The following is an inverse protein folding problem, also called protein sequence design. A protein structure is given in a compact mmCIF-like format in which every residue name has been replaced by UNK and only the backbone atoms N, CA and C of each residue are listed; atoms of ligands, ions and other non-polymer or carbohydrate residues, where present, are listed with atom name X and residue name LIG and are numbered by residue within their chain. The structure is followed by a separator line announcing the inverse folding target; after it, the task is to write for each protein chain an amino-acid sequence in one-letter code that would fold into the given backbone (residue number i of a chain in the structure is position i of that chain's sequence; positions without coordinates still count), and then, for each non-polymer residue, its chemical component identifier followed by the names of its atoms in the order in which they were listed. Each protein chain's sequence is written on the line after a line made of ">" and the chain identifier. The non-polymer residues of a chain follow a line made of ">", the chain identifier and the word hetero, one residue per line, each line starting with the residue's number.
data_IF_693517643073
#
_entry.id   IF_693517643073
#
_cell.length_a   1.000
_cell.length_b   1.000
_cell.length_c   1.000
_cell.angle_alpha   90.00
_cell.angle_beta   90.00
_cell.angle_gamma   90.00
#
_symmetry.space_group_name_H-M   'P 1'
#
loop_
_entity.id
_entity.type
_entity.pdbx_description
1 polymer ?
#
# COMPACT_ATOMS: atom_id res chain seq x y z
N UNK A 1 4.06 17.66 -1.04
CA UNK A 1 2.16 17.73 -0.45
C UNK A 1 2.35 18.94 0.64
N UNK A 2 1.13 19.57 0.47
CA UNK A 2 0.97 20.72 1.82
C UNK A 2 0.11 19.86 2.60
N UNK A 3 0.19 20.45 3.92
CA UNK A 3 -0.21 20.08 4.98
C UNK A 3 -2.31 19.99 4.77
N UNK A 4 -2.36 20.98 4.12
CA UNK A 4 -4.13 21.11 3.80
C UNK A 4 -4.06 19.50 2.81
N UNK A 5 -3.51 19.28 1.85
CA UNK A 5 -3.75 17.82 1.19
C UNK A 5 -3.73 16.50 2.08
N UNK A 6 -3.16 16.87 3.17
CA UNK A 6 -3.14 15.80 4.29
C UNK A 6 -4.34 15.66 5.16
N UNK A 7 -4.38 16.56 5.33
CA UNK A 7 -6.05 16.68 6.18
C UNK A 7 -7.00 16.21 5.01
N UNK A 8 -7.33 16.98 3.42
CA UNK A 8 -7.65 16.16 2.63
C UNK A 8 -7.96 14.78 2.64
N UNK A 9 -7.28 14.12 2.34
CA UNK A 9 -7.08 12.57 2.69
C UNK A 9 -7.12 12.38 3.99
N UNK A 10 -6.96 12.67 5.12
CA UNK A 10 -7.47 12.17 6.13
C UNK A 10 -9.33 12.04 6.47
N UNK A 11 -9.37 13.49 6.38
CA UNK A 11 -11.14 13.77 6.22
C UNK A 11 -11.82 13.29 5.08
N UNK A 12 -11.24 12.70 4.08
CA UNK A 12 -12.30 11.58 3.05
C UNK A 12 -12.16 10.54 3.43
N UNK A 13 -10.96 9.67 3.77
CA UNK A 13 -11.04 8.53 4.41
C UNK A 13 -11.35 8.09 6.17
N UNK A 14 -11.80 9.22 6.92
CA UNK A 14 -13.13 9.30 8.04
C UNK A 14 -14.28 9.10 7.45
N UNK A 15 -14.32 9.72 6.01
CA UNK A 15 -15.71 9.72 5.68
C UNK A 15 -16.32 8.46 5.03
N UNK A 16 -15.13 7.66 4.62
CA UNK A 16 -16.03 6.64 3.17
C UNK A 16 -15.37 5.16 4.63
N UNK A 17 -14.46 4.86 5.71
CA UNK A 17 -14.52 4.20 6.62
C UNK A 17 -15.35 2.87 6.51
N UNK A 18 -16.97 3.18 6.70
CA UNK A 18 -17.95 2.30 6.70
C UNK A 18 -18.22 1.60 5.57
N UNK A 19 -18.03 1.93 4.33
CA UNK A 19 -18.47 1.57 3.24
C UNK A 19 -16.95 0.88 2.72
N UNK A 20 -15.62 1.07 2.76
CA UNK A 20 -14.68 0.75 2.52
C UNK A 20 -14.30 -0.32 2.00
N UNK A 21 -14.41 -1.14 2.73
CA UNK A 21 -14.51 -2.46 2.89
C UNK A 21 -15.04 -3.17 1.62
N UNK A 22 -16.40 -2.58 1.18
CA UNK A 22 -17.11 -3.64 0.63
C UNK A 22 -16.51 -3.05 -1.04
N UNK A 23 -15.57 -2.48 -1.44
CA UNK A 23 -14.62 -2.43 -2.67
C UNK A 23 -13.69 -3.42 -2.91
N UNK A 24 -13.29 -3.99 -1.64
CA UNK A 24 -12.35 -5.32 -1.35
C UNK A 24 -13.00 -6.49 -0.95
N UNK A 25 -14.31 -6.48 -0.99
CA UNK A 25 -14.97 -7.55 -0.36
C UNK A 25 -15.97 -8.03 -1.49
N UNK A 26 -16.07 -7.54 -2.58
CA UNK A 26 -16.37 -8.25 -3.61
C UNK A 26 -15.43 -9.11 -4.59
N UNK A 27 -16.01 -10.52 -5.32
CA UNK A 27 -14.84 -11.28 -5.81
C UNK A 27 -13.57 -10.56 -6.35
N UNK A 28 -14.07 -9.59 -7.31
CA UNK A 28 -12.55 -8.83 -7.82
C UNK A 28 -11.24 -7.96 -7.31
N UNK A 29 -11.80 -7.15 -6.04
CA UNK A 29 -11.61 -6.64 -5.14
C UNK A 29 -10.51 -7.46 -4.19
N UNK A 30 -11.11 -8.59 -4.04
CA UNK A 30 -10.36 -9.85 -3.28
C UNK A 30 -9.62 -10.10 -3.65
N UNK A 31 -9.61 -10.70 -5.25
CA UNK A 31 -8.88 -11.15 -6.05
C UNK A 31 -7.50 -10.47 -6.26
N UNK A 32 -7.73 -9.03 -6.58
CA UNK A 32 -6.53 -7.98 -6.35
C UNK A 32 -6.08 -7.70 -5.57
N UNK A 33 -6.86 -7.62 -4.24
CA UNK A 33 -6.28 -7.28 -2.72
C UNK A 33 -5.37 -8.70 -2.37
N UNK A 34 -5.75 -9.71 -2.73
CA UNK A 34 -5.03 -10.90 -2.66
C UNK A 34 -3.65 -10.75 -3.29
N UNK A 35 -3.73 -10.64 -4.44
CA UNK A 35 -2.54 -10.84 -5.24
C UNK A 35 -1.16 -9.48 -4.92
N UNK A 36 -1.90 -8.63 -4.71
CA UNK A 36 -0.60 -7.69 -4.36
C UNK A 36 -0.36 -7.72 -3.11
N UNK A 37 -1.48 -8.44 -2.25
CA UNK A 37 -0.98 -8.88 -0.77
C UNK A 37 0.36 -9.79 -0.76
N UNK A 38 0.20 -11.23 -1.87
CA UNK A 38 1.38 -11.55 -1.81
C UNK A 38 2.72 -11.10 -1.90
N UNK A 39 2.71 -10.39 -2.68
CA UNK A 39 4.31 -9.70 -2.95
C UNK A 39 4.84 -9.18 -1.74
N UNK A 40 3.76 -8.67 -1.15
CA UNK A 40 4.44 -8.42 -0.09
C UNK A 40 5.47 -9.04 1.38
N UNK A 41 3.92 -9.96 1.44
CA UNK A 41 4.51 -11.51 2.39
C UNK A 41 5.41 -12.68 1.98
N UNK A 42 5.92 -12.39 0.33
CA UNK A 42 6.70 -13.51 -0.14
C UNK A 42 8.15 -13.04 0.13
N UNK A 43 7.93 -11.59 0.65
CA UNK A 43 9.38 -10.49 1.21
C UNK A 43 9.62 -10.33 2.37
N UNK A 44 8.25 -10.41 2.91
CA UNK A 44 8.72 -10.22 4.30
C UNK A 44 8.77 -11.46 5.49
N UNK A 45 9.71 -11.49 6.41
CA UNK A 45 9.99 -12.37 7.33
C UNK A 45 8.73 -12.95 7.70
N UNK A 46 8.95 -14.36 7.83
CA UNK A 46 7.91 -15.10 8.64
C UNK A 46 7.65 -15.14 10.26
N UNK A 47 8.60 -14.74 10.64
CA UNK A 47 8.45 -14.42 12.22
C UNK A 47 8.64 -13.18 12.61
N UNK A 48 8.66 -12.78 13.67
CA UNK A 48 8.43 -11.29 14.41
C UNK A 48 7.64 -10.25 14.46
N UNK A 49 7.48 -9.13 14.11
CA UNK A 49 6.60 -7.95 14.69
C UNK A 49 6.51 -7.02 13.58
N UNK A 50 5.89 -6.68 12.52
CA UNK A 50 5.16 -6.06 11.57
C UNK A 50 4.48 -4.87 12.03
N UNK A 51 5.27 -3.33 11.83
CA UNK A 51 4.37 -2.42 11.22
C UNK A 51 3.65 -2.17 9.92
N UNK A 52 2.38 -2.06 9.41
CA UNK A 52 2.03 -1.68 8.66
C UNK A 52 1.34 -0.64 8.51
N UNK A 53 2.03 0.11 7.60
CA UNK A 53 2.35 1.84 7.51
C UNK A 53 0.68 2.23 6.36
N UNK A 54 -0.11 3.10 6.78
CA UNK A 54 -1.62 2.74 6.45
C UNK A 54 -2.41 2.20 5.99
N UNK A 55 -2.23 1.33 7.43
CA UNK A 55 -3.16 -0.22 7.72
C UNK A 55 -4.47 0.10 7.32
N UNK A 56 -5.13 0.81 7.21
CA UNK A 56 -6.81 1.29 6.51
C UNK A 56 -7.43 1.04 7.60
N UNK A 57 -8.48 0.14 7.26
CA UNK A 57 -9.58 -1.01 8.21
C UNK A 57 -9.00 -2.63 8.40
N UNK A 58 -7.57 -2.38 8.53
CA UNK A 58 -6.43 -3.71 9.17
C UNK A 58 -6.47 -4.93 8.01
N UNK A 59 -7.14 -4.76 6.93
CA UNK A 59 -7.66 -5.82 5.73
C UNK A 59 -5.74 -6.68 5.66
N UNK A 60 -4.92 -5.68 5.67
CA UNK A 60 -3.46 -6.79 5.31
C UNK A 60 -2.95 -7.25 7.02
N UNK A 61 -3.32 -6.49 7.93
CA UNK A 61 -3.03 -6.77 9.25
C UNK A 61 -3.41 -8.15 9.69
N UNK A 62 -4.97 -8.57 9.45
CA UNK A 62 -5.75 -9.60 9.59
C UNK A 62 -4.82 -10.73 8.96
N UNK A 63 -4.72 -10.78 7.82
CA UNK A 63 -4.08 -11.64 6.61
C UNK A 63 -3.34 -11.97 7.20
N UNK A 64 -2.08 -10.91 7.57
CA UNK A 64 -0.77 -11.38 8.35
C UNK A 64 -0.55 -12.24 9.32
N UNK A 65 -1.70 -11.53 10.20
CA UNK A 65 -1.40 -12.46 11.85
C UNK A 65 -1.91 -13.96 11.53
N UNK A 66 -2.88 -14.47 10.69
CA UNK A 66 -3.81 -15.91 10.20
C UNK A 66 -2.74 -17.14 10.89
N UNK A 67 -1.32 -16.65 10.47
CA UNK A 67 -0.35 -17.92 10.82
C UNK A 67 0.77 -17.34 12.24
N UNK A 68 -0.58 -17.07 13.17
CA UNK A 68 0.25 -16.77 14.43
C UNK A 68 1.57 -15.76 14.38
N UNK A 69 1.33 -14.30 13.75
CA UNK A 69 2.44 -13.34 13.54
C UNK A 69 1.62 -12.29 14.29
N UNK A 70 2.88 -11.35 14.72
CA UNK A 70 2.42 -10.11 15.63
C UNK A 70 2.56 -8.74 14.63
N UNK A 71 1.42 -7.92 14.70
CA UNK A 71 1.41 -7.05 13.87
C UNK A 71 0.64 -5.78 14.53
N UNK A 72 1.41 -4.44 14.11
CA UNK A 72 0.81 -2.79 14.44
C UNK A 72 0.50 -2.30 13.40
N UNK A 73 -1.00 -1.59 13.07
CA UNK A 73 -1.34 -0.78 12.33
C UNK A 73 -1.10 0.42 12.64
N UNK A 74 -1.09 1.21 11.57
CA UNK A 74 -0.79 2.60 12.02
C UNK A 74 -1.54 3.51 10.46
N UNK A 75 -2.24 4.41 10.90
CA UNK A 75 -3.36 4.89 9.72
C UNK A 75 -3.53 6.44 10.41
N UNK A 76 -3.50 7.18 9.38
CA UNK A 76 -3.99 8.55 9.12
C UNK A 76 -5.22 8.84 9.98
N UNK A 77 -6.56 8.24 10.05
CA UNK A 77 -8.02 8.06 9.76
C UNK A 77 -8.02 7.76 11.52
N UNK A 78 -9.00 7.70 12.01
CA UNK A 78 -9.12 7.79 12.98
C UNK A 78 -10.47 6.75 13.36
N UNK A 79 -10.92 6.90 12.24
CA UNK A 79 -12.19 5.96 12.00
C UNK A 79 -11.64 4.70 11.23
N UNK A 80 -10.81 4.77 10.27
CA UNK A 80 -10.29 3.59 9.61
C UNK A 80 -9.57 2.75 11.13
N UNK A 81 -8.95 3.45 12.05
CA UNK A 81 -8.19 2.81 13.09
C UNK A 81 -9.16 2.17 13.97
N UNK A 82 -10.69 2.85 13.91
CA UNK A 82 -11.61 2.17 14.32
C UNK A 82 -12.17 1.09 14.20
N UNK A 83 -12.38 1.22 12.67
CA UNK A 83 -12.61 0.06 12.13
C UNK A 83 -11.78 -1.22 12.40
N UNK A 84 -10.33 -0.93 11.79
CA UNK A 84 -9.20 -1.84 12.22
C UNK A 84 -9.42 -2.73 13.50
N UNK A 85 -9.73 -1.73 14.49
CA UNK A 85 -10.04 -2.49 15.80
C UNK A 85 -10.80 -3.84 16.17
N UNK A 86 -11.69 -3.52 15.45
CA UNK A 86 -13.03 -4.24 15.68
C UNK A 86 -12.92 -5.26 14.74
N UNK A 87 -12.26 -5.51 13.44
CA UNK A 87 -12.17 -6.69 12.55
C UNK A 87 -10.80 -7.50 13.23
N UNK A 88 -9.83 -7.19 13.81
CA UNK A 88 -8.59 -7.97 14.82
C UNK A 88 -8.63 -7.39 16.02
N UNK A 89 -9.17 -7.69 17.42
CA UNK A 89 -9.02 -7.00 18.23
C UNK A 89 -7.66 -7.10 19.07
N UNK A 90 -7.04 -8.50 18.36
CA UNK A 90 -5.53 -9.02 18.98
C UNK A 90 -4.87 -8.01 18.83
N UNK A 91 -4.70 -7.13 17.26
CA UNK A 91 -3.96 -6.41 17.40
C UNK A 91 -3.65 -4.85 17.63
N UNK A 92 -2.44 -4.40 17.81
CA UNK A 92 -2.44 -3.06 18.19
C UNK A 92 -2.86 -2.20 16.90
N UNK A 93 -3.40 -0.84 17.11
CA UNK A 93 -3.45 -0.01 16.11
C UNK A 93 -3.25 1.83 17.02
N UNK A 94 -2.49 2.06 15.70
CA UNK A 94 -2.54 3.61 15.88
C UNK A 94 -2.39 4.68 15.29
N UNK A 95 -3.32 6.07 15.54
CA UNK A 95 -3.40 6.54 14.75
C UNK A 95 -1.94 7.43 14.99
N UNK A 96 -1.80 7.90 13.85
CA UNK A 96 -0.94 8.71 13.00
C UNK A 96 -0.17 8.83 11.57
N UNK A 97 1.33 9.06 11.38
CA UNK A 97 1.63 9.43 9.59
C UNK A 97 2.73 8.36 9.36
N UNK A 98 2.76 8.26 8.67
CA UNK A 98 4.30 7.28 8.47
C UNK A 98 5.47 8.65 8.44
N UNK A 99 5.44 9.75 8.09
CA UNK A 99 6.18 11.04 8.21
C UNK A 99 6.87 10.93 9.94
N UNK A 100 5.99 10.21 10.56
CA UNK A 100 6.73 10.67 12.21
C UNK A 100 5.51 9.21 12.87
N UNK A 101 6.65 8.15 13.23
CA UNK A 101 6.34 7.27 13.23
C UNK A 101 6.21 6.86 14.89
N UNK A 102 5.11 6.62 15.88
CA UNK A 102 5.56 6.96 16.82
C UNK A 102 5.99 5.77 17.83
N UNK A 103 6.87 5.33 17.62
CA UNK A 103 7.65 4.08 18.03
C UNK A 103 8.98 4.37 17.86
N UNK A 104 9.66 3.34 19.06
CA UNK A 104 11.19 3.56 19.84
C UNK A 104 11.94 3.09 18.41
N UNK A 105 13.31 3.48 17.86
CA UNK A 105 14.05 2.56 17.33
C UNK A 105 13.79 1.16 17.28
N UNK A 106 14.00 0.26 15.84
CA UNK A 106 14.65 -0.77 16.10
C UNK A 106 13.74 -1.51 16.89
N UNK A 107 12.02 -1.44 16.45
CA UNK A 107 11.14 -1.99 17.26
C UNK A 107 10.57 -3.00 16.59
N UNK A 108 10.53 -3.18 15.21
CA UNK A 108 10.37 -3.75 14.09
C UNK A 108 11.10 -4.71 13.19
N UNK A 109 10.73 -6.10 13.13
CA UNK A 109 11.60 -7.30 12.10
C UNK A 109 10.96 -6.86 10.80
N UNK A 110 9.44 -6.52 10.55
CA UNK A 110 8.95 -6.12 9.13
C UNK A 110 8.45 -5.26 9.29
N UNK A 111 7.99 -4.39 8.14
CA UNK A 111 7.23 -3.17 7.67
C UNK A 111 6.53 -3.16 6.21
N UNK A 112 5.48 -3.19 6.35
CA UNK A 112 4.69 -3.31 5.10
C UNK A 112 3.86 -1.87 4.61
N UNK A 113 3.52 -1.43 3.66
CA UNK A 113 2.96 -0.31 2.92
C UNK A 113 1.92 -0.59 1.78
N UNK A 114 0.84 -0.98 1.75
CA UNK A 114 0.07 -1.37 0.79
C UNK A 114 -0.97 -0.44 0.10
N UNK A 115 -0.78 -0.21 -1.24
CA UNK A 115 -1.57 1.01 -2.01
C UNK A 115 -1.70 2.34 -1.16
N UNK A 116 -0.75 2.41 -0.09
CA UNK A 116 -0.45 4.19 0.32
C UNK A 116 0.55 5.37 0.37
N UNK A 117 1.76 4.72 -0.11
CA UNK A 117 2.67 5.20 -0.40
C UNK A 117 2.57 6.53 -1.54
N UNK A 118 1.74 6.29 -2.66
CA UNK A 118 1.25 7.59 -3.61
C UNK A 118 0.42 9.25 -2.61
N UNK A 119 -0.21 8.37 -1.37
CA UNK A 119 -0.47 9.23 -0.83
C UNK A 119 0.37 10.37 0.08
N UNK A 120 1.63 9.32 0.45
CA UNK A 120 2.22 10.04 1.08
C UNK A 120 2.67 11.36 1.16
N UNK A 121 2.95 12.46 1.88
CA UNK A 121 3.38 13.48 1.45
C UNK A 121 4.77 13.76 1.15
N UNK A 122 5.35 13.21 2.33
CA UNK A 122 7.16 12.95 2.20
C UNK A 122 7.45 11.84 2.29
N UNK A 123 7.41 10.92 0.96
CA UNK A 123 8.07 9.88 1.16
C UNK A 123 9.68 9.79 1.65
N UNK A 124 11.04 10.63 1.46
CA UNK A 124 11.59 10.58 2.09
C UNK A 124 11.41 9.98 3.73
N UNK A 125 11.06 11.05 4.09
CA UNK A 125 10.44 11.21 5.89
C UNK A 125 10.40 9.85 6.27
N UNK A 126 9.16 9.49 5.29
CA UNK A 126 8.49 8.31 5.73
C UNK A 126 9.61 6.74 5.90
N UNK A 127 10.51 6.63 4.50
CA UNK A 127 11.67 5.71 4.50
C UNK A 127 12.05 5.95 6.03
N UNK A 128 12.95 6.96 6.04
CA UNK A 128 13.73 7.37 6.98
C UNK A 128 13.09 6.55 8.61
N UNK A 129 12.05 7.09 8.93
CA UNK A 129 11.01 6.77 10.12
C UNK A 129 10.95 5.18 9.77
N UNK A 130 10.88 4.58 8.82
CA UNK A 130 10.45 3.16 8.41
C UNK A 130 12.16 2.53 8.62
N UNK A 131 12.97 3.69 8.22
CA UNK A 131 14.33 2.86 8.83
C UNK A 131 14.54 2.70 10.51
N UNK A 132 14.31 3.98 10.65
CA UNK A 132 14.90 4.29 11.85
C UNK A 132 13.88 2.76 13.33
N UNK A 133 12.44 2.89 13.14
CA UNK A 133 12.02 1.78 13.87
C UNK A 133 12.23 0.27 13.44
N UNK A 134 12.72 0.34 12.15
CA UNK A 134 13.14 -1.28 11.76
C UNK A 134 14.17 -1.83 12.59
N UNK A 135 14.12 -2.82 12.56
CA UNK A 135 15.78 -3.63 13.26
C UNK A 135 16.57 -3.86 12.59
N UNK A 136 18.13 -3.90 12.98
CA UNK A 136 18.86 -4.26 11.78
C UNK A 136 18.44 -5.97 11.64
N UNK A 137 18.82 -5.86 10.00
CA UNK A 137 18.40 -7.21 9.09
C UNK A 137 17.15 -7.53 9.34
N UNK A 138 15.90 -6.74 9.66
CA UNK A 138 14.48 -6.17 9.18
C UNK A 138 14.56 -6.18 7.65
N UNK A 139 12.85 -6.40 7.07
CA UNK A 139 12.65 -5.79 6.09
C UNK A 139 11.67 -5.38 5.91
N UNK A 140 11.60 -4.73 4.44
CA UNK A 140 10.16 -3.36 4.47
C UNK A 140 9.62 -3.82 2.68
N UNK A 141 8.79 -3.99 2.89
CA UNK A 141 7.81 -3.90 1.29
C UNK A 141 6.76 -2.94 1.00
N UNK A 142 6.87 -2.43 0.22
CA UNK A 142 5.66 -1.60 -0.02
C UNK A 142 5.35 -2.00 -1.57
N UNK A 143 3.89 -1.42 -2.07
CA UNK A 143 3.18 -1.49 -2.99
C UNK A 143 2.72 -0.68 -3.44
N UNK A 144 2.61 0.11 -4.36
CA UNK A 144 1.64 1.48 -4.97
C UNK A 144 1.94 1.91 -6.32
N UNK A 145 1.18 2.56 -6.85
CA UNK A 145 0.96 3.25 -8.24
C UNK A 145 2.26 3.57 -9.08
N UNK A 146 1.98 2.42 -9.66
CA UNK A 146 3.22 2.98 -10.99
C UNK A 146 3.13 3.93 -12.15
N UNK A 147 4.15 4.64 -12.59
CA UNK A 147 4.15 5.05 -13.35
C UNK A 147 4.21 4.56 -14.85
N UNK A 148 3.37 4.31 -15.53
CA UNK A 148 3.16 3.41 -16.86
C UNK A 148 2.39 3.64 -18.19
N UNK A 149 2.24 3.11 -19.01
CA UNK A 149 1.47 4.00 -20.24
C UNK A 149 -0.12 3.58 -19.45
N UNK A 150 -0.09 2.72 -18.68
CA UNK A 150 -1.61 2.66 -18.79
C UNK A 150 -2.21 3.74 -17.52
N UNK A 151 -1.79 3.86 -16.68
CA UNK A 151 -1.64 4.88 -15.48
C UNK A 151 -1.52 6.54 -15.72
N UNK A 152 -0.92 6.86 -17.42
CA UNK A 152 -1.18 7.84 -17.68
C UNK A 152 -2.99 8.33 -18.06
N UNK A 153 -3.30 7.27 -18.55
CA UNK A 153 -5.14 7.15 -18.84
C UNK A 153 -5.90 8.04 -17.47
N UNK A 154 -5.60 7.22 -16.35
CA UNK A 154 -5.99 7.26 -15.29
C UNK A 154 -6.62 8.51 -14.32
N UNK A 155 -6.00 9.77 -14.31
CA UNK A 155 -5.87 10.81 -13.95
C UNK A 155 -7.21 11.25 -15.22
N UNK A 156 -7.71 11.17 -16.28
CA UNK A 156 -8.07 11.55 -17.12
C UNK A 156 -9.44 10.39 -17.22
N UNK A 157 -9.65 9.61 -17.28
CA UNK A 157 -10.64 8.72 -16.81
C UNK A 157 -11.83 8.87 -15.21
N UNK A 158 -11.04 8.93 -13.89
CA UNK A 158 -11.70 9.76 -13.53
C UNK A 158 -12.51 11.14 -13.44
N UNK A 159 -11.64 12.26 -14.07
CA UNK A 159 -12.11 13.08 -14.45
C UNK A 159 -13.55 13.30 -15.12
N UNK A 160 -13.19 12.03 -16.49
CA UNK A 160 -14.73 12.25 -17.19
C UNK A 160 -15.56 10.89 -16.31
N UNK A 161 -15.30 10.28 -14.98
CA UNK A 161 -16.62 9.49 -14.32
C UNK A 161 -17.06 10.23 -13.38
N UNK A 162 -16.29 11.15 -12.80
CA UNK A 162 -16.70 12.37 -12.03
C UNK A 162 -17.61 13.61 -12.56
N UNK A 163 -17.37 13.54 -13.79
CA UNK A 163 -18.58 14.80 -14.86
C UNK A 163 -19.53 13.89 -15.23
N UNK A 164 -19.84 12.01 -14.86
CA UNK A 164 -20.87 11.65 -15.21
C UNK A 164 -21.29 10.81 -14.26
N UNK A 165 -21.26 11.61 -13.42
CA UNK A 165 -21.74 11.30 -11.66
C UNK A 165 -21.69 10.09 -11.16
N UNK A 166 -20.47 9.21 -11.50
CA UNK A 166 -20.42 7.64 -11.09
C UNK A 166 -19.13 8.25 -9.74
N UNK A 167 -20.20 7.61 -9.10
CA UNK A 167 -19.21 7.70 -7.49
C UNK A 167 -18.51 6.31 -7.35
N UNK A 168 -16.93 7.04 -7.45
CA UNK A 168 -16.01 5.75 -7.25
C UNK A 168 -15.93 5.85 -5.71
N UNK A 169 -16.42 5.18 -4.49
CA UNK A 169 -16.58 5.26 -3.26
C UNK A 169 -15.42 5.42 -2.95
N UNK A 170 -14.40 4.57 -3.07
CA UNK A 170 -12.80 4.87 -2.61
C UNK A 170 -11.90 5.65 -3.46
N UNK A 171 -11.46 6.24 -4.97
CA UNK A 171 -10.77 6.94 -4.90
C UNK A 171 -11.27 7.93 -5.82
N UNK A 172 -11.26 9.03 -4.81
CA UNK A 172 -11.10 10.51 -5.72
C UNK A 172 -9.35 11.15 -5.57
N UNK A 173 -9.70 11.97 -6.44
CA UNK A 173 -8.23 12.08 -7.32
C UNK A 173 -7.70 13.67 -6.58
N UNK A 174 -6.42 13.09 -5.53
CA UNK A 174 -5.71 13.51 -4.46
C UNK A 174 -4.57 14.21 -5.04
N UNK A 175 -4.43 13.81 -6.38
CA UNK A 175 -3.02 14.07 -6.93
C UNK A 175 -1.90 13.33 -6.37
N UNK A 176 -2.19 11.95 -7.21
CA UNK A 176 -1.24 10.38 -6.08
C UNK A 176 0.06 10.89 -6.92
N UNK A 177 0.89 10.28 -6.32
CA UNK A 177 2.23 10.19 -7.06
C UNK A 177 2.64 8.68 -7.60
N UNK A 178 2.90 8.52 -8.67
CA UNK A 178 3.07 7.63 -9.40
C UNK A 178 4.87 7.56 -9.65
N UNK A 179 4.94 6.38 -9.23
CA UNK A 179 6.33 5.67 -9.35
C UNK A 179 7.13 5.26 -10.36
N UNK A 180 8.39 5.22 -10.88
CA UNK A 180 9.01 4.41 -11.47
C UNK A 180 9.83 3.30 -11.12
N UNK A 181 10.30 2.45 -11.74
CA UNK A 181 11.62 1.43 -11.14
C UNK A 181 12.55 2.20 -10.74
N UNK A 182 13.45 3.29 -11.19
CA UNK A 182 14.42 4.26 -10.61
C UNK A 182 14.18 4.93 -9.46
N UNK A 183 13.09 5.94 -9.69
CA UNK A 183 12.57 6.59 -7.89
C UNK A 183 12.34 5.63 -7.04
N UNK A 184 12.11 4.80 -7.31
CA UNK A 184 11.59 4.04 -5.99
C UNK A 184 13.12 3.08 -5.66
N UNK A 185 13.78 2.79 -6.43
CA UNK A 185 15.28 2.10 -6.05
C UNK A 185 15.90 3.42 -5.28
N UNK A 186 15.76 4.56 -6.21
CA UNK A 186 17.04 5.79 -5.32
C UNK A 186 16.32 6.14 -4.15
N UNK A 187 14.81 6.09 -3.76
CA UNK A 187 14.48 6.42 -2.82
C UNK A 187 14.65 5.41 -1.09
N UNK A 188 14.70 4.22 -1.46
CA UNK A 188 14.90 3.10 -0.61
C UNK A 188 17.24 3.47 -0.89
N UNK A 189 17.70 3.38 -1.48
CA UNK A 189 18.70 3.59 -1.51
C UNK A 189 19.34 4.93 -0.57
N UNK A 190 18.60 6.11 -1.16
CA UNK A 190 19.31 6.96 -0.18
C UNK A 190 18.70 7.01 0.88
N UNK A 191 17.73 6.37 1.72
CA UNK A 191 17.33 5.86 2.86
C UNK A 191 17.91 4.73 3.80
N UNK A 192 18.82 4.27 3.11
CA UNK A 192 20.08 3.55 3.62
C UNK A 192 19.40 2.27 3.15
N UNK A 193 18.21 1.23 2.61
CA UNK A 193 18.25 0.37 2.39
C UNK A 193 19.28 -0.14 1.46
N UNK A 194 19.16 -1.79 1.82
CA UNK A 194 20.17 -2.36 0.68
C UNK A 194 19.27 -3.75 0.47
N UNK A 195 19.67 -4.96 -0.57
CA UNK A 195 18.86 -5.66 -1.08
C UNK A 195 18.02 -5.26 -1.97
N UNK A 196 17.69 -3.92 -2.75
CA UNK A 196 16.31 -3.31 -3.08
C UNK A 196 16.12 -4.15 -4.55
N UNK A 197 15.47 -5.09 -4.38
CA UNK A 197 14.57 -5.04 -5.45
C UNK A 197 13.25 -4.41 -5.71
N UNK A 198 12.97 -4.28 -6.75
CA UNK A 198 11.46 -3.64 -7.32
C UNK A 198 11.00 -4.67 -8.86
N UNK A 199 9.71 -4.70 -8.57
CA UNK A 199 8.95 -5.78 -9.58
C UNK A 199 7.62 -4.79 -9.84
N UNK A 200 7.36 -4.96 -11.35
CA UNK A 200 5.93 -4.77 -11.41
C UNK A 200 5.02 -5.51 -11.37
N UNK A 201 3.75 -4.93 -10.80
CA UNK A 201 2.60 -6.54 -10.01
C UNK A 201 1.68 -5.38 -10.82
N UNK A 202 0.54 -6.51 -10.81
CA UNK A 202 -1.03 -5.98 -11.37
C UNK A 202 -1.15 -5.30 -12.80
N UNK A 203 -1.54 -6.55 -13.12
CA UNK A 203 -1.87 -6.02 -14.54
C UNK A 203 -3.84 -6.01 -14.81
N UNK A 204 -3.94 -7.04 -13.84
CA UNK A 204 -5.57 -6.83 -13.74
C UNK A 204 -5.73 -5.84 -12.41
N UNK A 205 -6.73 -4.46 -13.02
CA UNK A 205 -7.03 -3.87 -11.97
C UNK A 205 -8.73 -3.66 -11.94
N UNK A 206 -8.59 -3.85 -10.60
CA UNK A 206 -10.01 -3.35 -9.29
C UNK A 206 -11.03 -2.56 -10.42
N UNK A 207 -10.76 -1.60 -11.26
CA UNK A 207 -11.52 -0.58 -11.94
C UNK A 207 -12.06 -1.37 -13.34
N UNK A 208 -11.44 -2.38 -13.67
CA UNK A 208 -11.75 -3.29 -14.96
C UNK A 208 -13.08 -3.46 -14.75
N UNK A 209 -13.94 -3.63 -15.94
CA UNK A 209 -15.48 -4.55 -16.03
C UNK A 209 -14.78 -5.89 -15.90
N UNK A 210 -16.08 -6.97 -14.75
CA UNK A 210 -15.71 -8.41 -15.02
C UNK A 210 -14.77 -9.00 -15.62
N UNK A 211 -15.62 -9.23 -16.71
CA UNK A 211 -15.18 -10.04 -17.85
C UNK A 211 -13.28 -10.07 -18.07
N UNK A 212 -13.16 -8.54 -18.46
CA UNK A 212 -11.95 -7.83 -18.82
C UNK A 212 -11.00 -8.57 -17.74
N UNK A 213 -11.53 -8.18 -16.38
CA UNK A 213 -10.57 -8.46 -15.23
C UNK A 213 -10.49 -9.78 -14.97
N UNK A 214 -11.09 -11.06 -15.09
CA UNK A 214 -10.77 -12.47 -15.11
C UNK A 214 -9.86 -12.93 -16.12
N UNK A 215 -10.03 -12.14 -17.75
CA UNK A 215 -9.43 -12.03 -18.70
C UNK A 215 -7.80 -11.83 -18.24
N UNK A 216 -7.82 -10.82 -17.59
CA UNK A 216 -6.88 -9.77 -17.61
C UNK A 216 -5.69 -11.09 -16.33
N UNK A 217 -7.01 -11.69 -15.93
CA UNK A 217 -6.23 -11.55 -14.25
C UNK A 217 -5.32 -13.40 -14.48
N UNK A 218 -5.74 -14.20 -15.75
CA UNK A 218 -5.63 -15.36 -15.91
C UNK A 218 -4.17 -15.14 -16.78
N UNK A 219 -4.12 -13.83 -17.69
CA UNK A 219 -2.52 -13.93 -18.71
C UNK A 219 -1.29 -12.95 -17.84
N UNK A 220 -1.91 -12.56 -16.31
CA UNK A 220 -1.33 -11.35 -15.13
C UNK A 220 0.08 -11.84 -15.12
N UNK A 221 0.14 -13.27 -14.97
CA UNK A 221 1.31 -13.62 -15.06
C UNK A 221 2.63 -13.64 -15.82
N UNK A 222 2.32 -13.96 -17.42
CA UNK A 222 3.11 -13.98 -18.25
C UNK A 222 3.35 -12.25 -18.50
N UNK A 223 1.79 -11.55 -18.31
CA UNK A 223 2.45 -9.86 -18.63
C UNK A 223 3.05 -9.07 -17.40
N UNK A 224 3.15 -9.44 -16.58
CA UNK A 224 4.48 -9.12 -15.26
C UNK A 224 5.93 -9.40 -15.82
N UNK A 225 5.58 -10.67 -15.89
CA UNK A 225 6.94 -11.27 -16.67
C UNK A 225 7.55 -10.80 -18.04
N UNK A 226 6.83 -10.59 -19.13
CA UNK A 226 6.73 -10.36 -20.40
C UNK A 226 6.77 -9.19 -20.74
N UNK A 227 5.85 -8.26 -20.39
CA UNK A 227 5.51 -6.87 -20.77
C UNK A 227 5.23 -6.22 -19.72
N UNK A 228 6.10 -6.30 -18.13
CA UNK A 228 5.91 -5.47 -17.20
C UNK A 228 5.44 -4.04 -16.79
N UNK A 229 5.39 -3.46 -18.59
CA UNK A 229 4.91 -2.08 -18.88
C UNK A 229 3.40 -1.87 -18.81
N UNK A 230 3.17 -2.73 -18.78
CA UNK A 230 1.56 -2.92 -18.19
C UNK A 230 0.70 -3.35 -16.87
N UNK A 231 2.13 -3.29 -16.11
CA UNK A 231 1.31 -2.86 -14.63
C UNK A 231 0.87 -2.14 -14.11
N UNK A 232 -0.46 -1.72 -13.47
CA UNK A 232 -0.98 -0.98 -12.64
C UNK A 232 0.29 -0.44 -11.86
N UNK A 233 0.80 -1.26 -10.84
CA UNK A 233 1.46 -1.59 -9.47
C UNK A 233 3.28 -1.74 -9.29
N UNK A 234 3.27 -1.14 -8.59
CA UNK A 234 4.71 -1.08 -8.28
C UNK A 234 5.24 -1.75 -6.73
N UNK A 235 5.81 -2.97 -6.71
CA UNK A 235 6.30 -3.39 -5.26
C UNK A 235 7.34 -3.34 -5.37
N UNK A 236 8.22 -2.49 -4.47
CA UNK A 236 9.55 -2.78 -3.54
C UNK A 236 9.33 -2.74 -2.52
N UNK A 237 10.97 -4.29 -2.76
CA UNK A 237 11.08 -4.18 -0.79
C UNK A 237 12.88 -3.81 -1.06
N UNK A 238 13.20 -3.68 0.35
CA UNK A 238 14.52 -3.79 0.97
C UNK A 238 14.86 -4.07 2.38
N UNK A 239 16.17 -4.65 2.82
CA UNK A 239 16.15 -4.67 4.09
C UNK A 239 17.32 -3.31 4.77
N UNK A 240 16.65 -3.09 6.30
CA UNK A 240 18.06 -2.69 6.77
C UNK A 240 19.44 -3.67 7.10
N UNK A 241 20.90 -3.32 6.52
CA UNK A 241 21.50 -3.41 7.10
C UNK A 241 21.97 -4.11 8.39
N UNK A 242 22.72 -5.15 8.65
CA UNK A 242 23.01 -5.42 9.77
C UNK A 242 24.69 -5.18 10.80
N UNK A 243 24.66 -3.97 10.67
CA UNK A 243 25.69 -2.98 11.06
C UNK A 243 26.24 -3.28 12.32
#
# INVERSE_FOLDING_TARGET
>A
MSAIKQKKIQEHYDTIADVYDHHYDQRRGKCYYTHLSRYILDVLPRNGKLLDIGCGTGLFVEKYIEDGRCAVGLDISQKMIERARNRCRECDYTVGTGEKIPFYDNTFDAISSLLVFSYIRDPEAMLSEAYRVLKPGGAIAICTLGKKLLTRGIPAIYQISEKMNVQHVVMKNFGERYYNRKEMHDLFSQAGFSEIQVKWCSFAHIDMLDPLFYLAQKIEPFVEKCVPQLAYNICVSGKKPRN
#
